data_IF_997700988036
#
_entry.id   IF_997700988036
#
_cell.length_a   1.000
_cell.length_b   1.000
_cell.length_c   1.000
_cell.angle_alpha   90.00
_cell.angle_beta   90.00
_cell.angle_gamma   90.00
#
_symmetry.space_group_name_H-M   'P 1'
#
loop_
_entity.id
_entity.type
_entity.pdbx_description
1 polymer ?
#
# COMPACT_ATOMS: atom_id res chain seq x y z
N UNK A 1 -34.39 -4.28 7.52
CA UNK A 1 -33.09 -3.62 7.99
C UNK A 1 -32.17 -4.93 8.83
N UNK A 2 -32.12 -5.97 7.89
CA UNK A 2 -31.36 -7.32 8.11
C UNK A 2 -29.86 -7.53 7.37
N UNK A 3 -29.46 -6.29 5.92
CA UNK A 3 -29.04 -7.09 4.48
C UNK A 3 -27.61 -5.87 5.26
N UNK A 4 -27.68 -4.98 6.30
CA UNK A 4 -25.95 -3.94 5.86
C UNK A 4 -25.31 -4.97 7.00
N UNK A 5 -25.49 -5.70 7.36
CA UNK A 5 -24.43 -5.80 8.88
C UNK A 5 -23.58 -7.50 7.97
N UNK A 6 -24.39 -7.94 6.87
CA UNK A 6 -23.55 -9.32 6.41
C UNK A 6 -22.73 -8.36 5.14
N UNK A 7 -22.49 -7.59 4.82
CA UNK A 7 -21.22 -7.05 3.89
C UNK A 7 -20.59 -6.15 4.35
N UNK A 8 -20.46 -5.98 5.27
CA UNK A 8 -19.24 -5.54 6.39
C UNK A 8 -17.89 -6.63 6.75
N UNK A 9 -18.39 -7.55 7.23
CA UNK A 9 -17.38 -8.83 7.51
C UNK A 9 -16.49 -9.16 6.62
N UNK A 10 -16.96 -8.89 4.81
CA UNK A 10 -15.94 -9.83 4.19
C UNK A 10 -15.48 -8.57 3.05
N UNK A 11 -15.39 -7.33 3.49
CA UNK A 11 -14.78 -6.10 2.89
C UNK A 11 -13.19 -5.92 3.18
N UNK A 12 -12.50 -6.33 2.43
CA UNK A 12 -10.64 -6.43 2.93
C UNK A 12 -10.53 -4.64 2.70
N UNK A 13 -11.37 -4.59 1.92
CA UNK A 13 -10.72 -2.08 1.73
C UNK A 13 -11.34 -2.08 3.19
N UNK A 14 -12.67 -2.29 3.30
CA UNK A 14 -13.12 -1.98 4.45
C UNK A 14 -12.21 -2.00 5.66
N UNK A 15 -11.48 -3.15 5.93
CA UNK A 15 -10.62 -3.43 6.98
C UNK A 15 -9.23 -2.59 7.10
N UNK A 16 -9.09 -2.69 6.02
CA UNK A 16 -7.80 -1.65 5.50
C UNK A 16 -7.89 -0.34 5.83
N UNK A 17 -9.34 0.59 5.60
CA UNK A 17 -9.73 1.62 5.92
C UNK A 17 -9.82 1.85 7.97
N UNK A 18 -10.66 0.61 8.66
CA UNK A 18 -10.23 0.84 9.72
C UNK A 18 -9.05 0.69 10.30
N UNK A 19 -8.50 -0.22 9.73
CA UNK A 19 -7.20 -0.37 10.15
C UNK A 19 -5.85 1.31 10.45
N UNK A 20 -6.21 1.80 9.24
CA UNK A 20 -5.94 3.45 9.12
C UNK A 20 -6.31 4.22 9.79
N UNK A 21 -7.98 4.36 10.28
CA UNK A 21 -8.96 4.93 10.66
C UNK A 21 -7.69 5.01 12.03
N UNK A 22 -8.06 3.94 13.42
CA UNK A 22 -7.28 4.15 14.35
C UNK A 22 -5.69 3.82 14.38
N UNK A 23 -5.51 4.09 13.02
CA UNK A 23 -4.11 4.52 13.29
C UNK A 23 -3.63 5.92 13.41
N UNK A 24 -4.79 6.86 12.42
CA UNK A 24 -4.86 8.25 12.51
C UNK A 24 -5.44 8.61 13.82
N UNK A 25 -6.40 8.16 14.63
CA UNK A 25 -6.60 8.22 16.01
C UNK A 25 -4.98 8.01 16.47
N UNK A 26 -4.17 7.54 16.68
CA UNK A 26 -2.77 7.65 17.68
C UNK A 26 -1.89 8.53 17.11
N UNK A 27 -2.00 8.91 15.59
CA UNK A 27 -1.24 9.78 14.77
C UNK A 27 0.40 8.83 14.48
N UNK A 28 -0.08 7.42 14.51
CA UNK A 28 1.49 6.71 14.44
C UNK A 28 0.82 5.09 13.69
N UNK A 29 1.31 4.55 13.14
CA UNK A 29 1.39 2.97 12.96
C UNK A 29 2.02 2.31 13.69
N UNK A 30 1.46 1.67 14.67
CA UNK A 30 2.25 0.79 15.71
C UNK A 30 2.37 -0.60 15.21
N UNK A 31 3.67 -1.41 15.27
CA UNK A 31 4.13 -2.26 14.65
C UNK A 31 3.26 -3.82 14.18
N UNK A 32 2.63 -3.92 15.51
CA UNK A 32 1.72 -4.49 14.73
C UNK A 32 0.37 -4.47 13.85
N UNK A 33 0.05 -3.46 13.67
CA UNK A 33 -0.39 -2.67 12.53
C UNK A 33 0.39 -2.02 10.97
N UNK A 34 1.60 -2.24 11.38
CA UNK A 34 2.29 -2.40 10.29
C UNK A 34 2.16 -4.18 9.73
N UNK A 35 2.16 -4.82 10.33
CA UNK A 35 2.72 -6.38 10.18
C UNK A 35 1.30 -6.67 9.28
N UNK A 36 0.19 -5.71 9.76
CA UNK A 36 -1.18 -6.30 9.32
C UNK A 36 -1.31 -5.26 7.62
N UNK A 37 -1.04 -4.67 7.89
CA UNK A 37 -0.50 -3.73 6.53
C UNK A 37 0.41 -4.36 5.53
N UNK A 38 1.28 -4.99 5.75
CA UNK A 38 2.19 -5.32 4.87
C UNK A 38 1.56 -7.01 4.67
N UNK A 39 0.55 -7.83 5.89
CA UNK A 39 0.01 -8.81 4.95
C UNK A 39 -1.52 -8.87 3.93
N UNK A 40 -2.13 -7.20 3.80
CA UNK A 40 -3.10 -6.84 3.26
C UNK A 40 -2.74 -6.73 1.84
N UNK A 41 -1.58 -6.40 1.61
CA UNK A 41 -0.95 -6.46 0.65
C UNK A 41 0.28 -7.49 -0.03
N UNK A 42 0.02 -8.84 1.17
CA UNK A 42 0.82 -9.40 0.52
C UNK A 42 0.97 -10.59 -0.57
N UNK A 43 -0.62 -10.34 -0.94
CA UNK A 43 -1.46 -11.16 -2.06
C UNK A 43 -1.24 -10.40 -3.61
N UNK A 44 -0.86 -9.41 -3.67
CA UNK A 44 -1.02 -8.19 -4.62
C UNK A 44 0.07 -8.40 -5.70
N UNK A 45 -0.03 -9.00 -7.05
CA UNK A 45 1.27 -9.16 -7.88
C UNK A 45 1.95 -7.63 -7.99
N UNK A 46 3.59 -7.84 -7.52
CA UNK A 46 3.93 -6.76 -8.15
C UNK A 46 4.30 -6.34 -9.51
N UNK A 47 4.64 -5.16 -9.99
CA UNK A 47 4.49 -4.40 -11.03
C UNK A 47 5.81 -4.76 -12.02
N UNK A 48 6.04 -6.13 -12.28
CA UNK A 48 6.77 -6.27 -13.41
C UNK A 48 5.80 -7.45 -14.57
N UNK A 49 4.99 -8.30 -13.65
CA UNK A 49 4.32 -8.94 -14.82
C UNK A 49 3.05 -8.89 -14.81
N UNK A 50 2.33 -7.71 -14.93
CA UNK A 50 1.04 -7.21 -15.24
C UNK A 50 1.36 -7.08 -16.55
N UNK A 51 1.75 -8.27 -17.99
CA UNK A 51 1.58 -7.57 -19.13
C UNK A 51 0.11 -7.80 -19.84
N UNK A 52 -0.61 -6.97 -20.73
CA UNK A 52 -1.78 -7.45 -21.37
C UNK A 52 -1.18 -8.36 -22.35
N UNK A 53 -1.16 -9.86 -22.02
CA UNK A 53 -0.94 -10.58 -22.39
C UNK A 53 -1.84 -11.94 -22.67
N UNK A 54 -2.36 -11.94 -23.71
CA UNK A 54 -4.31 -12.84 -23.90
C UNK A 54 -3.19 -14.48 -23.80
N UNK A 55 -4.05 -15.34 -22.96
CA UNK A 55 -4.56 -16.09 -23.44
C UNK A 55 -6.02 -16.69 -22.88
N UNK A 56 -6.75 -17.30 -23.08
CA UNK A 56 -7.87 -18.03 -23.20
C UNK A 56 -7.67 -19.35 -21.89
N UNK A 57 -7.83 -19.22 -20.89
CA UNK A 57 -8.62 -20.52 -19.76
C UNK A 57 -9.00 -19.99 -18.61
N UNK A 58 -11.01 -20.24 -18.64
CA UNK A 58 -11.51 -19.54 -18.00
C UNK A 58 -11.94 -20.02 -16.71
N UNK A 59 -10.72 -20.80 -15.75
CA UNK A 59 -10.99 -20.84 -14.55
C UNK A 59 -9.94 -19.90 -13.17
N UNK A 60 -9.07 -19.61 -13.91
CA UNK A 60 -8.31 -19.38 -12.87
C UNK A 60 -8.50 -17.46 -12.98
N UNK A 61 -9.29 -16.62 -12.96
CA UNK A 61 -9.41 -15.13 -13.48
C UNK A 61 -10.16 -14.71 -12.49
N UNK A 62 -11.33 -15.50 -11.86
CA UNK A 62 -12.03 -14.99 -10.79
C UNK A 62 -11.41 -14.52 -9.74
N UNK A 63 -10.54 -14.96 -8.99
CA UNK A 63 -9.61 -14.95 -7.91
C UNK A 63 -8.55 -13.44 -8.12
N UNK A 64 -8.15 -13.26 -9.42
CA UNK A 64 -7.30 -12.35 -9.35
C UNK A 64 -7.76 -10.77 -9.85
N UNK A 65 -8.68 -11.01 -10.96
CA UNK A 65 -9.56 -9.88 -10.96
C UNK A 65 -10.32 -8.95 -9.41
N UNK A 66 -11.12 -9.85 -8.88
CA UNK A 66 -10.84 -9.59 -7.35
C UNK A 66 -10.21 -9.03 -6.19
N UNK A 67 -8.69 -9.39 -6.67
CA UNK A 67 -7.42 -8.99 -5.91
C UNK A 67 -7.16 -7.49 -6.46
N UNK A 68 -7.23 -7.79 -7.87
CA UNK A 68 -6.97 -6.59 -8.54
C UNK A 68 -8.07 -4.86 -8.08
N UNK A 69 -9.54 -5.42 -7.97
CA UNK A 69 -10.43 -4.31 -7.99
C UNK A 69 -10.37 -4.00 -6.60
N UNK A 70 -9.72 -4.56 -5.36
CA UNK A 70 -9.69 -4.63 -4.29
C UNK A 70 -8.35 -3.57 -3.87
N UNK A 71 -7.28 -4.11 -4.95
CA UNK A 71 -6.46 -3.09 -4.92
C UNK A 71 -6.44 -1.25 -5.73
N UNK A 72 -7.42 -1.17 -6.24
CA UNK A 72 -7.96 -0.18 -7.01
C UNK A 72 -8.61 0.74 -5.68
N UNK A 73 -9.42 0.17 -5.05
CA UNK A 73 -10.38 0.51 -3.90
C UNK A 73 -9.40 0.72 -2.69
N UNK A 74 -8.17 0.03 -2.16
CA UNK A 74 -7.54 0.24 -1.42
C UNK A 74 -6.15 1.37 -1.74
N UNK A 75 -6.51 1.84 -3.10
CA UNK A 75 -5.43 2.89 -3.43
C UNK A 75 -6.24 4.05 -3.55
N UNK A 76 -7.55 3.84 -3.61
CA UNK A 76 -8.34 5.20 -2.85
C UNK A 76 -8.75 5.68 -1.80
N UNK A 77 -8.35 4.57 -0.83
CA UNK A 77 -9.10 4.92 0.95
C UNK A 77 -7.14 5.78 1.40
N UNK A 78 -6.21 4.87 0.41
CA UNK A 78 -4.19 5.46 1.02
C UNK A 78 -4.81 6.87 0.41
N UNK A 79 -5.46 7.28 -0.62
CA UNK A 79 -5.25 8.87 -1.32
C UNK A 79 -5.98 9.49 -0.43
N UNK A 80 -6.72 8.82 0.27
CA UNK A 80 -7.35 10.23 0.88
C UNK A 80 -6.26 10.84 1.72
N UNK A 81 -6.34 12.73 2.53
CA UNK A 81 -5.25 13.27 2.45
C UNK A 81 -4.80 12.97 3.92
N UNK A 82 -5.52 12.90 5.03
CA UNK A 82 -5.12 12.26 6.42
C UNK A 82 -4.57 10.64 6.42
N UNK A 83 -4.74 9.61 5.42
CA UNK A 83 -4.04 8.56 5.43
C UNK A 83 -2.60 8.28 4.63
N UNK A 84 -2.76 8.85 3.54
CA UNK A 84 -1.49 9.61 2.72
C UNK A 84 -0.35 10.54 3.63
N UNK A 85 -1.24 11.43 4.25
CA UNK A 85 0.17 12.22 5.66
C UNK A 85 -0.06 11.07 6.41
N UNK A 86 -0.33 10.53 7.48
CA UNK A 86 -0.17 9.31 8.19
C UNK A 86 1.38 8.59 7.89
N UNK A 87 0.70 8.13 6.44
CA UNK A 87 1.87 7.01 5.77
C UNK A 87 3.45 7.98 5.89
N UNK A 88 2.85 9.50 5.16
CA UNK A 88 4.24 10.25 5.11
C UNK A 88 4.97 10.31 5.93
N UNK A 89 4.12 10.26 7.25
CA UNK A 89 4.95 11.07 8.85
C UNK A 89 5.48 9.81 9.05
N UNK A 90 5.31 8.44 9.05
CA UNK A 90 5.63 6.88 9.11
C UNK A 90 6.89 6.98 8.56
N UNK A 91 6.58 7.03 7.31
CA UNK A 91 8.34 7.16 6.66
C UNK A 91 8.91 8.20 6.82
N UNK A 92 8.95 9.25 7.71
CA UNK A 92 9.92 10.09 7.89
C UNK A 92 10.25 9.59 9.13
N UNK A 93 9.71 9.06 9.83
CA UNK A 93 9.73 8.35 11.23
C UNK A 93 10.96 7.15 10.67
N UNK A 94 10.26 6.67 10.35
CA UNK A 94 11.87 5.39 9.94
C UNK A 94 12.75 5.89 9.23
N UNK A 95 12.72 6.76 8.42
CA UNK A 95 13.84 7.39 7.84
C UNK A 95 14.92 8.71 9.21
N UNK A 96 14.08 9.20 10.18
CA UNK A 96 14.78 9.56 10.76
C UNK A 96 15.54 8.23 12.10
N UNK A 97 14.90 7.19 12.13
CA UNK A 97 15.62 6.09 13.34
C UNK A 97 16.90 5.30 12.50
N UNK A 98 16.41 5.77 11.00
CA UNK A 98 17.71 5.25 10.21
C UNK A 98 18.73 6.28 10.36
N UNK A 99 18.36 7.27 10.74
CA UNK A 99 19.52 8.43 11.13
C UNK A 99 20.20 8.12 12.33
N UNK A 100 19.63 7.72 13.35
CA UNK A 100 19.96 7.62 14.55
C UNK A 100 21.06 6.16 15.03
N UNK A 101 20.24 5.26 13.42
CA UNK A 101 21.19 4.03 13.49
C UNK A 101 21.59 3.66 12.12
N UNK A 102 23.02 3.09 12.21
CA UNK A 102 24.18 3.02 11.13
C UNK A 102 22.78 1.99 10.22
N UNK A 103 22.35 2.07 9.79
CA UNK A 103 21.40 1.06 9.10
C UNK A 103 20.40 2.43 7.86
N UNK A 104 20.88 1.85 6.33
CA UNK A 104 20.74 3.07 5.61
C UNK A 104 18.54 2.33 5.71
N UNK A 105 17.85 3.10 5.21
CA UNK A 105 16.55 2.97 4.76
C UNK A 105 16.53 2.33 3.72
N UNK A 106 17.06 1.66 3.01
CA UNK A 106 16.98 0.69 1.84
C UNK A 106 16.94 -0.78 2.80
N UNK A 107 17.63 -0.44 3.33
CA UNK A 107 17.52 -1.94 4.19
C UNK A 107 16.52 -2.18 5.30
N UNK A 108 16.11 -1.67 5.41
CA UNK A 108 14.51 -1.49 6.61
C UNK A 108 13.40 -1.69 5.32
N UNK A 109 12.44 -2.79 5.63
CA UNK A 109 11.87 -3.97 4.58
C UNK A 109 10.48 -2.74 4.89
N UNK A 110 10.22 -2.30 5.88
CA UNK A 110 9.14 -0.94 6.34
C UNK A 110 9.31 -0.14 5.58
N UNK A 111 10.57 0.36 4.97
CA UNK A 111 10.66 2.09 4.64
C UNK A 111 10.29 1.36 2.86
N UNK A 112 11.07 0.34 2.29
CA UNK A 112 10.33 -0.03 0.77
C UNK A 112 8.84 -0.05 0.40
N UNK A 113 8.65 -0.96 1.27
CA UNK A 113 6.63 -0.84 1.47
C UNK A 113 6.13 0.23 2.20
N UNK A 114 6.45 1.38 2.67
CA UNK A 114 5.86 2.38 2.94
C UNK A 114 6.07 3.08 1.26
N UNK A 115 7.04 3.39 1.15
CA UNK A 115 6.92 4.44 0.08
C UNK A 115 6.48 3.36 -1.63
N UNK A 116 6.31 1.87 -1.34
CA UNK A 116 5.38 1.55 -2.74
C UNK A 116 3.74 1.76 -2.21
N UNK A 117 3.58 1.92 -1.13
CA UNK A 117 2.23 2.09 -0.47
C UNK A 117 1.55 3.72 -0.80
N UNK A 118 2.52 4.60 -0.80
CA UNK A 118 2.84 6.05 -1.42
C UNK A 118 2.68 6.07 -2.87
N UNK A 119 3.34 5.36 -3.40
CA UNK A 119 3.49 5.19 -4.86
C UNK A 119 2.08 4.80 -5.67
N UNK A 120 1.76 3.41 -4.90
CA UNK A 120 0.16 3.15 -5.16
C UNK A 120 -1.05 4.31 -5.16
N UNK A 121 -0.69 4.89 -4.03
CA UNK A 121 -1.82 5.90 -3.45
C UNK A 121 -1.58 7.46 -4.29
N UNK A 122 -0.73 7.79 -4.83
CA UNK A 122 -0.49 8.54 -6.14
C UNK A 122 -0.28 8.52 -7.50
N UNK A 123 -0.30 6.81 -7.79
CA UNK A 123 -0.57 6.45 -8.81
C UNK A 123 -2.03 5.52 -9.31
N UNK A 124 -3.05 5.41 -8.42
CA UNK A 124 -4.66 4.79 -8.29
C UNK A 124 -5.08 5.52 -9.26
N UNK A 125 -5.05 6.77 -9.22
CA UNK A 125 -6.01 7.19 -10.50
C UNK A 125 -5.74 6.73 -12.04
N UNK A 126 -4.73 6.67 -12.36
CA UNK A 126 -4.02 5.96 -13.62
C UNK A 126 -4.06 4.57 -13.56
N UNK A 127 -4.61 3.93 -12.44
CA UNK A 127 -4.50 2.38 -12.57
C UNK A 127 -6.13 2.47 -12.54
N UNK A 128 -6.83 3.12 -12.24
CA UNK A 128 -8.52 3.01 -12.33
C UNK A 128 -8.70 3.69 -13.79
N UNK A 129 -8.58 4.40 -14.74
CA UNK A 129 -8.19 4.64 -15.38
C UNK A 129 -7.94 3.43 -16.64
N UNK A 130 -7.06 3.52 -16.64
CA UNK A 130 -6.33 1.92 -17.52
C UNK A 130 -6.62 0.22 -16.74
N UNK A 131 -7.67 0.16 -16.19
CA UNK A 131 -7.79 -0.92 -15.44
C UNK A 131 -7.10 -1.97 -15.41
N UNK A 132 -5.40 -1.47 -15.14
CA UNK A 132 -4.44 -2.19 -14.82
C UNK A 132 -4.38 -1.78 -13.56
N UNK A 133 -4.35 -3.11 -12.50
CA UNK A 133 -3.70 -2.67 -10.82
C UNK A 133 -2.94 -3.66 -11.05
N UNK A 134 -1.71 -3.02 -10.56
CA UNK A 134 -0.39 -3.82 -9.86
C UNK A 134 0.23 -2.57 -8.75
N UNK A 135 0.93 -3.20 -7.65
CA UNK A 135 1.35 -2.74 -7.03
C UNK A 135 2.74 -2.25 -7.10
N UNK A 136 3.07 -0.61 -7.55
CA UNK A 136 3.71 0.22 -7.85
C UNK A 136 5.51 -0.93 -7.26
N UNK A 137 6.60 -0.78 -8.08
CA UNK A 137 8.02 -1.46 -7.10
C UNK A 137 8.00 0.43 -6.62
N UNK A 138 8.92 0.53 -5.75
CA UNK A 138 9.26 1.83 -4.96
C UNK A 138 10.61 2.19 -6.08
N UNK A 139 9.98 3.87 -6.08
CA UNK A 139 11.12 4.20 -6.49
C UNK A 139 12.41 4.15 -6.17
N UNK A 140 13.07 3.55 -7.57
CA UNK A 140 15.09 3.94 -6.93
C UNK A 140 15.49 5.47 -6.42
N UNK A 141 14.60 5.86 -7.14
CA UNK A 141 15.34 7.49 -6.92
C UNK A 141 15.08 8.11 -5.65
N UNK A 142 14.17 7.53 -5.10
CA UNK A 142 13.67 8.00 -4.15
C UNK A 142 14.61 7.68 -3.12
N UNK A 143 14.64 5.91 -2.75
CA UNK A 143 15.21 5.10 -2.12
C UNK A 143 16.71 5.47 -1.67
N UNK A 144 17.79 5.49 -3.31
CA UNK A 144 18.81 5.77 -3.57
C UNK A 144 19.55 7.09 -3.20
N UNK A 145 18.68 8.15 -3.61
CA UNK A 145 18.94 9.67 -3.43
C UNK A 145 17.86 11.00 -2.52
N UNK A 146 16.87 10.32 -2.12
CA UNK A 146 16.28 11.59 -1.75
C UNK A 146 16.17 11.07 -0.29
N UNK A 147 15.84 9.63 0.49
CA UNK A 147 16.23 9.49 1.38
C UNK A 147 17.55 9.36 1.83
N UNK A 148 18.77 8.83 1.92
CA UNK A 148 19.43 8.97 2.40
C UNK A 148 19.96 11.09 2.60
N UNK A 149 19.58 11.62 1.69
CA UNK A 149 20.01 13.02 1.61
C UNK A 149 19.16 13.63 2.89
N UNK A 150 17.96 12.85 3.40
CA UNK A 150 17.23 13.66 4.24
C UNK A 150 17.87 13.20 5.42
N UNK A 151 18.65 12.50 5.51
CA UNK A 151 19.40 11.67 6.74
C UNK A 151 20.93 12.74 7.10
N UNK A 152 21.42 13.12 5.94
CA UNK A 152 22.76 13.81 5.81
C UNK A 152 21.97 15.07 6.48
#
# INVERSE_FOLDING_TARGET
>A
DAGASELCEGDRVYQLACCLDACARHGRIARRRMDELVEFFSGVPSGRSAQPGRNLDDRASNTNDTSMAVLGDAGMVLREPHNYNLLLAELARVVNRCADTPKLPRETNTADFLVRVLTLAGGCRKQLRSSKFAMPDAPQLVLNKTLPRLVE
#
